data_IF_463547113288
#
_entry.id   IF_463547113288
#
_cell.length_a   1.000
_cell.length_b   1.000
_cell.length_c   1.000
_cell.angle_alpha   90.00
_cell.angle_beta   90.00
_cell.angle_gamma   90.00
#
_symmetry.space_group_name_H-M   'P 1'
#
loop_
_entity.id
_entity.type
_entity.pdbx_description
1 polymer ?
#
# COMPACT_ATOMS: atom_id res chain seq x y z
N UNK A 1 22.13 -10.07 -22.69
CA UNK A 1 22.62 -10.06 -22.01
C UNK A 1 23.38 -8.98 -21.56
N UNK A 2 23.75 -8.03 -22.41
CA UNK A 2 24.65 -6.73 -22.29
C UNK A 2 23.96 -5.03 -22.28
N UNK A 3 22.85 -4.79 -22.30
CA UNK A 3 21.91 -3.95 -22.09
C UNK A 3 21.30 -3.44 -20.26
N UNK A 4 21.19 -4.88 -19.74
CA UNK A 4 20.84 -4.33 -18.40
C UNK A 4 22.30 -3.84 -17.16
N UNK A 5 23.58 -3.63 -17.46
CA UNK A 5 24.92 -2.97 -17.13
C UNK A 5 23.88 -1.54 -16.92
N UNK A 6 24.17 -0.40 -18.04
CA UNK A 6 23.82 0.47 -17.88
C UNK A 6 22.75 1.66 -17.34
N UNK A 7 21.84 0.75 -16.45
CA UNK A 7 21.11 1.35 -15.59
C UNK A 7 21.32 1.53 -13.78
N UNK A 8 22.30 0.48 -13.73
CA UNK A 8 22.86 0.50 -11.79
C UNK A 8 23.66 1.84 -12.06
N UNK A 9 24.18 2.11 -13.26
CA UNK A 9 25.10 3.86 -12.85
C UNK A 9 24.88 4.85 -12.32
N UNK A 10 22.98 5.11 -13.01
CA UNK A 10 23.14 6.65 -12.42
C UNK A 10 22.17 6.92 -11.19
N UNK A 11 22.16 6.25 -9.99
CA UNK A 11 21.48 6.12 -8.61
C UNK A 11 22.46 6.37 -7.51
N UNK A 12 23.84 6.61 -7.56
CA UNK A 12 25.02 6.90 -6.82
C UNK A 12 25.75 8.01 -7.16
N UNK A 13 25.23 9.11 -7.05
CA UNK A 13 26.00 10.07 -7.44
C UNK A 13 25.57 11.62 -7.09
N UNK A 14 24.73 11.79 -5.85
CA UNK A 14 24.25 13.10 -5.53
C UNK A 14 24.11 12.94 -3.32
N UNK A 15 25.28 12.70 -3.39
CA UNK A 15 25.46 13.01 -1.84
C UNK A 15 26.66 12.93 -1.44
N UNK A 16 27.56 14.23 -1.17
CA UNK A 16 28.61 14.71 -0.45
C UNK A 16 29.19 15.99 -1.56
N UNK A 17 28.60 17.16 -0.93
CA UNK A 17 29.50 18.60 -0.19
C UNK A 17 28.56 19.88 -0.66
N UNK A 18 28.44 19.87 1.15
CA UNK A 18 28.63 21.39 1.90
C UNK A 18 29.23 21.74 3.37
N UNK A 19 30.04 21.90 3.41
CA UNK A 19 30.87 22.02 4.81
C UNK A 19 31.54 23.85 4.32
N UNK A 20 30.83 24.26 5.10
CA UNK A 20 32.20 25.60 5.40
C UNK A 20 31.21 26.94 5.51
N UNK A 21 30.78 27.46 6.61
CA UNK A 21 31.08 28.98 7.23
C UNK A 21 30.38 29.55 7.16
N UNK A 22 29.93 30.09 8.52
CA UNK A 22 29.99 31.23 9.90
C UNK A 22 29.86 32.28 9.53
N UNK A 23 29.09 32.94 10.02
CA UNK A 23 28.50 34.61 10.25
C UNK A 23 27.54 34.99 10.86
N UNK A 24 27.69 35.57 12.37
CA UNK A 24 26.99 36.05 13.33
C UNK A 24 25.89 36.98 13.29
N UNK A 25 24.91 36.96 14.38
CA UNK A 25 23.98 37.51 14.42
C UNK A 25 22.85 37.61 15.43
N UNK A 26 23.05 37.75 16.74
CA UNK A 26 22.44 37.74 17.97
C UNK A 26 21.06 38.01 17.80
N UNK A 27 20.20 37.46 18.73
CA UNK A 27 18.94 38.55 19.56
C UNK A 27 18.98 37.51 20.68
N UNK A 28 18.44 37.56 21.32
CA UNK A 28 17.57 37.34 22.69
C UNK A 28 16.19 36.68 23.24
N UNK A 29 16.54 36.07 23.30
CA UNK A 29 15.04 35.64 23.97
C UNK A 29 15.35 35.34 25.49
N UNK A 30 13.91 35.90 26.46
CA UNK A 30 14.01 35.06 27.98
C UNK A 30 13.41 33.79 28.53
N UNK A 31 13.89 33.19 28.97
CA UNK A 31 12.94 32.27 29.60
C UNK A 31 12.73 32.59 31.19
N UNK A 32 11.98 32.19 31.88
CA UNK A 32 11.47 32.46 32.63
C UNK A 32 10.67 30.87 33.28
N UNK A 33 11.05 30.67 34.77
CA UNK A 33 10.94 28.87 34.94
C UNK A 33 9.89 28.78 35.59
N UNK A 34 9.65 27.01 35.38
CA UNK A 34 9.17 25.84 36.42
C UNK A 34 9.29 26.46 37.99
N UNK A 35 8.51 26.30 38.65
CA UNK A 35 9.08 26.02 40.27
C UNK A 35 8.36 24.55 40.96
N UNK A 36 8.91 23.92 41.33
CA UNK A 36 9.25 22.87 41.97
C UNK A 36 8.38 22.89 43.52
N UNK A 37 8.19 22.15 44.31
CA UNK A 37 7.88 21.81 45.27
C UNK A 37 7.22 20.42 45.83
N UNK A 38 8.61 20.07 46.80
CA UNK A 38 8.03 18.50 47.09
C UNK A 38 8.60 18.76 48.96
N UNK A 39 7.70 17.84 49.23
CA UNK A 39 7.11 17.46 50.71
C UNK A 39 6.39 15.96 50.75
N UNK A 40 7.02 14.99 51.05
CA UNK A 40 7.96 14.76 52.31
C UNK A 40 6.82 14.52 53.81
N UNK A 41 7.66 13.02 53.89
CA UNK A 41 7.10 12.27 55.23
C UNK A 41 6.25 11.10 55.52
N UNK A 42 6.95 9.92 55.44
CA UNK A 42 7.33 8.93 56.81
C UNK A 42 5.74 8.13 56.97
N UNK A 43 6.19 6.83 56.68
CA UNK A 43 6.27 5.83 57.96
C UNK A 43 5.49 5.32 58.79
N UNK A 44 4.80 4.61 58.82
CA UNK A 44 4.87 3.29 60.54
C UNK A 44 4.40 2.19 59.60
N UNK A 45 5.24 0.73 60.64
CA UNK A 45 5.26 -0.27 60.24
C UNK A 45 4.19 -1.06 60.94
N UNK A 46 3.75 -2.12 60.63
CA UNK A 46 2.81 -3.07 61.40
C UNK A 46 2.70 -4.16 60.15
N UNK A 47 3.07 -5.48 60.96
CA UNK A 47 3.12 -6.63 60.87
C UNK A 47 2.50 -7.54 60.75
N UNK A 48 1.36 -8.41 60.35
CA UNK A 48 0.95 -9.81 60.77
C UNK A 48 0.23 -10.27 59.38
N UNK A 49 0.81 -11.58 58.86
CA UNK A 49 0.35 -12.88 58.52
C UNK A 49 -1.13 -12.80 58.28
N UNK A 50 -1.94 -13.56 57.67
CA UNK A 50 -2.76 -14.75 57.10
C UNK A 50 -2.56 -15.20 55.86
N UNK A 51 -2.72 -16.67 55.64
CA UNK A 51 -2.91 -17.36 54.02
C UNK A 51 -4.09 -17.01 53.77
N UNK A 52 -4.37 -16.40 52.44
CA UNK A 52 -5.21 -16.68 51.80
C UNK A 52 -5.09 -17.17 49.99
N UNK A 53 -5.79 -18.66 49.65
CA UNK A 53 -5.07 -18.73 48.60
C UNK A 53 -5.46 -18.31 47.92
N UNK A 54 -4.58 -17.47 47.44
CA UNK A 54 -4.70 -16.74 46.02
C UNK A 54 -5.20 -17.59 44.35
N UNK A 55 -6.11 -17.69 44.09
CA UNK A 55 -6.80 -18.32 42.76
C UNK A 55 -5.93 -17.67 42.05
N UNK A 56 -5.20 -18.26 41.32
CA UNK A 56 -4.58 -17.64 40.20
C UNK A 56 -5.59 -17.00 39.46
N UNK A 57 -6.21 -16.00 39.21
CA UNK A 57 -6.75 -15.37 37.83
C UNK A 57 -6.42 -15.59 36.82
N UNK A 58 -6.08 -16.90 36.19
CA UNK A 58 -6.07 -16.97 34.78
C UNK A 58 -6.37 -16.04 34.01
N UNK A 59 -6.18 -14.69 33.68
CA UNK A 59 -6.56 -13.88 32.35
C UNK A 59 -6.61 -14.69 31.17
N UNK A 60 -7.79 -15.24 30.71
CA UNK A 60 -7.26 -15.66 29.65
C UNK A 60 -7.08 -14.58 28.49
N UNK A 61 -5.94 -13.59 28.31
CA UNK A 61 -5.73 -13.06 27.47
C UNK A 61 -6.43 -13.13 26.41
N UNK A 62 -7.68 -11.92 25.97
CA UNK A 62 -8.47 -12.28 24.79
C UNK A 62 -8.16 -12.14 23.47
N UNK A 63 -8.22 -13.21 22.74
CA UNK A 63 -7.12 -14.09 21.96
C UNK A 63 -7.14 -12.43 20.72
N UNK A 64 -6.48 -11.98 19.76
CA UNK A 64 -5.94 -10.42 19.14
C UNK A 64 -5.17 -10.96 18.14
N UNK A 65 -5.89 -10.69 16.78
CA UNK A 65 -5.63 -11.49 15.79
C UNK A 65 -4.68 -9.92 15.02
N UNK A 66 -3.48 -9.95 14.52
CA UNK A 66 -3.01 -8.78 13.97
C UNK A 66 -3.21 -8.93 12.42
N UNK A 67 -4.02 -7.69 11.48
CA UNK A 67 -3.83 -7.63 10.53
C UNK A 67 -2.94 -6.94 9.87
N UNK A 68 -2.07 -6.98 8.71
CA UNK A 68 -0.89 -6.31 8.06
C UNK A 68 -2.30 -6.20 6.64
N UNK A 69 -2.63 -4.89 6.41
CA UNK A 69 -3.69 -4.40 5.50
C UNK A 69 -3.25 -3.23 4.44
N UNK A 70 -3.74 -3.42 3.17
CA UNK A 70 -3.66 -2.13 1.95
C UNK A 70 -5.09 -1.57 1.71
N UNK A 71 -5.90 -2.56 2.16
CA UNK A 71 -7.41 -2.27 2.12
C UNK A 71 -8.00 -0.88 2.63
N UNK A 72 -9.18 -0.50 1.89
CA UNK A 72 -9.55 0.96 1.84
C UNK A 72 -10.17 0.37 3.53
N UNK A 73 -9.79 2.11 3.95
CA UNK A 73 -11.03 1.75 5.43
C UNK A 73 -11.96 1.43 5.48
N UNK A 74 -13.08 1.97 4.71
CA UNK A 74 -14.53 1.30 4.47
C UNK A 74 -14.45 -0.04 4.37
N UNK A 75 -13.61 -0.65 3.58
CA UNK A 75 -13.48 -2.31 3.35
C UNK A 75 -13.43 -2.61 4.88
N UNK A 76 -12.29 -2.58 5.15
CA UNK A 76 -11.94 -2.80 7.04
C UNK A 76 -13.07 -2.26 7.84
N UNK A 77 -13.67 -1.45 7.88
CA UNK A 77 -14.81 -0.60 8.70
C UNK A 77 -16.15 -1.78 8.71
N UNK A 78 -16.33 -2.32 7.02
CA UNK A 78 -17.08 -3.39 6.84
C UNK A 78 -16.87 -4.66 7.29
N UNK A 79 -15.85 -4.89 6.96
CA UNK A 79 -15.58 -6.48 7.33
C UNK A 79 -15.48 -6.91 8.95
N UNK A 80 -14.48 -6.08 9.46
CA UNK A 80 -13.62 -6.58 10.44
C UNK A 80 -14.51 -6.69 12.19
N UNK A 81 -15.39 -5.53 11.91
CA UNK A 81 -16.71 -5.67 13.22
C UNK A 81 -17.63 -6.47 13.27
N UNK A 82 -18.01 -7.54 11.95
CA UNK A 82 -18.43 -8.42 11.57
C UNK A 82 -18.04 -9.90 12.46
N UNK A 83 -16.64 -9.64 11.76
CA UNK A 83 -15.89 -10.83 12.16
C UNK A 83 -15.35 -11.21 13.63
N UNK A 84 -15.43 -9.73 14.12
CA UNK A 84 -15.16 -9.58 15.66
C UNK A 84 -16.40 -10.75 16.40
N UNK A 85 -17.32 -9.83 16.23
CA UNK A 85 -18.71 -10.28 16.77
C UNK A 85 -18.82 -11.22 16.15
N UNK A 86 -18.81 -12.31 15.28
CA UNK A 86 -18.84 -13.57 14.87
C UNK A 86 -18.14 -14.58 15.71
N UNK A 87 -16.84 -13.91 15.56
CA UNK A 87 -15.81 -15.14 16.55
C UNK A 87 -15.27 -14.76 17.63
N UNK A 88 -15.74 -13.54 18.38
CA UNK A 88 -15.18 -12.78 19.66
C UNK A 88 -13.57 -12.47 19.27
N UNK A 89 -13.24 -12.63 18.61
CA UNK A 89 -11.68 -12.58 18.32
C UNK A 89 -11.25 -10.96 17.91
N UNK A 90 -10.57 -9.98 18.98
CA UNK A 90 -10.09 -8.86 18.55
C UNK A 90 -9.20 -8.64 17.40
N UNK A 91 -9.31 -7.82 16.65
CA UNK A 91 -8.29 -7.48 15.52
C UNK A 91 -7.96 -6.16 15.40
N UNK A 92 -6.40 -6.48 15.48
CA UNK A 92 -5.66 -5.53 15.45
C UNK A 92 -4.89 -5.03 13.65
N UNK A 93 -5.13 -3.92 13.38
CA UNK A 93 -5.08 -3.28 11.98
C UNK A 93 -3.79 -2.66 12.25
N UNK A 94 -3.01 -2.67 11.13
CA UNK A 94 -1.54 -2.11 10.49
C UNK A 94 -1.97 -1.91 9.10
N UNK A 95 -2.21 -0.41 8.69
CA UNK A 95 -2.50 -0.34 7.41
C UNK A 95 -1.25 0.76 6.48
N UNK A 96 -0.60 -0.26 5.75
CA UNK A 96 0.52 0.69 4.61
C UNK A 96 0.65 0.44 3.58
N UNK A 97 1.42 0.58 2.59
CA UNK A 97 1.44 0.03 1.64
C UNK A 97 1.61 -1.40 1.14
N UNK A 98 1.46 -2.29 -0.02
CA UNK A 98 2.05 -3.48 -0.13
C UNK A 98 3.05 -3.85 -0.23
N UNK A 99 3.86 -2.91 -0.45
CA UNK A 99 5.81 -3.27 -0.37
C UNK A 99 5.92 -2.78 1.02
N UNK A 100 5.40 -1.88 1.32
CA UNK A 100 6.32 -1.42 2.94
C UNK A 100 6.28 -2.72 3.95
N UNK A 101 4.34 -3.32 3.81
CA UNK A 101 3.98 -4.46 4.65
C UNK A 101 5.07 -5.27 4.24
N UNK A 102 5.18 -6.06 2.92
CA UNK A 102 6.07 -7.00 3.02
C UNK A 102 7.54 -6.69 3.31
N UNK A 103 8.46 -5.58 3.18
CA UNK A 103 9.59 -5.31 4.28
C UNK A 103 9.06 -5.28 5.36
N UNK A 104 8.14 -5.09 6.15
CA UNK A 104 7.93 -5.00 7.61
C UNK A 104 7.79 -6.82 7.96
N UNK A 105 7.31 -7.71 7.12
CA UNK A 105 6.81 -9.04 7.29
C UNK A 105 8.91 -9.86 7.54
N UNK A 106 8.93 -9.29 6.29
CA UNK A 106 10.46 -9.51 6.15
C UNK A 106 11.39 -8.89 7.56
N UNK A 107 11.37 -8.04 8.02
CA UNK A 107 12.57 -7.93 9.29
C UNK A 107 11.57 -8.44 10.16
N UNK A 108 10.87 -8.88 10.24
CA UNK A 108 9.97 -9.59 11.52
C UNK A 108 10.20 -10.94 11.60
N UNK A 109 10.84 -12.00 10.50
CA UNK A 109 10.44 -12.92 9.68
C UNK A 109 11.29 -13.92 10.72
N UNK A 110 12.09 -13.85 12.00
CA UNK A 110 12.43 -14.35 13.02
C UNK A 110 11.69 -14.37 13.94
N UNK A 111 10.68 -13.37 14.21
CA UNK A 111 9.53 -13.23 15.48
C UNK A 111 8.38 -12.52 14.98
N UNK A 112 7.74 -12.72 13.94
CA UNK A 112 6.49 -12.21 13.27
C UNK A 112 5.36 -11.72 13.89
N UNK A 113 5.07 -10.48 14.40
CA UNK A 113 3.96 -9.96 14.83
C UNK A 113 2.55 -9.95 13.83
N UNK A 114 2.69 -10.03 12.96
CA UNK A 114 1.00 -10.16 12.00
C UNK A 114 0.71 -11.33 12.04
N UNK A 115 -0.07 -11.83 12.01
CA UNK A 115 -0.80 -13.54 11.76
C UNK A 115 -1.60 -13.50 10.61
N UNK A 116 -2.33 -12.31 10.04
CA UNK A 116 -2.85 -12.30 8.66
C UNK A 116 -2.05 -11.61 7.65
N UNK A 117 -1.91 -11.20 6.38
CA UNK A 117 -1.64 -10.72 5.18
C UNK A 117 -2.68 -10.28 4.53
N UNK A 118 -3.44 -9.50 4.85
CA UNK A 118 -4.92 -9.14 3.49
C UNK A 118 -4.72 -8.20 2.80
N UNK A 119 -3.77 -8.35 1.93
CA UNK A 119 -3.35 -7.33 0.81
C UNK A 119 -2.48 -8.21 -0.47
N UNK A 120 -2.39 -7.38 -1.05
CA UNK A 120 -1.31 -7.68 -2.72
C UNK A 120 -2.20 -8.41 -3.49
N UNK A 121 -1.07 -8.98 -4.98
CA UNK A 121 -1.27 -9.48 -5.44
C UNK A 121 -0.60 -10.90 -5.66
N UNK A 122 -1.26 -12.56 -5.86
CA UNK A 122 -0.24 -13.46 -6.04
C UNK A 122 1.03 -12.87 -6.57
N UNK A 123 0.96 -12.08 -7.97
CA UNK A 123 2.90 -11.97 -8.53
C UNK A 123 3.57 -11.62 -6.99
N UNK A 124 3.07 -10.86 -6.55
CA UNK A 124 3.65 -9.87 -5.37
C UNK A 124 4.73 -10.99 -4.30
N UNK A 125 3.05 -12.23 -4.00
CA UNK A 125 3.23 -12.53 -2.99
C UNK A 125 4.29 -13.72 -3.11
N UNK A 126 4.28 -14.18 -4.40
CA UNK A 126 4.88 -15.48 -4.71
C UNK A 126 6.60 -15.35 -4.70
N UNK A 127 6.93 -13.66 -4.82
CA UNK A 127 8.69 -13.16 -4.96
C UNK A 127 8.89 -13.54 -3.26
N UNK A 128 8.06 -13.63 -2.53
CA UNK A 128 8.22 -14.04 -0.67
C UNK A 128 7.51 -15.23 -0.18
N UNK A 129 7.34 -15.94 -1.00
CA UNK A 129 6.49 -16.97 -0.46
C UNK A 129 7.15 -17.70 1.07
N UNK A 130 8.38 -17.30 1.41
CA UNK A 130 8.82 -18.06 2.61
C UNK A 130 8.78 -16.70 3.53
N UNK A 131 7.83 -16.10 3.59
CA UNK A 131 7.27 -15.37 4.60
C UNK A 131 5.78 -15.71 5.02
N UNK A 132 5.66 -16.51 4.37
CA UNK A 132 3.88 -17.29 5.14
C UNK A 132 3.80 -18.77 4.92
N UNK A 133 2.95 -18.81 5.81
CA UNK A 133 2.55 -20.86 6.18
C UNK A 133 1.81 -20.98 4.79
N UNK A 134 2.10 -22.91 4.65
CA UNK A 134 1.48 -23.17 3.57
C UNK A 134 0.29 -23.30 4.09
N UNK A 135 -0.91 -22.84 3.34
CA UNK A 135 -2.81 -22.84 4.12
C UNK A 135 -2.97 -22.79 2.75
N UNK A 136 -4.05 -23.42 2.68
CA UNK A 136 -5.62 -23.63 1.48
C UNK A 136 -6.62 -23.43 2.41
N UNK A 137 -7.28 -22.52 2.73
CA UNK A 137 -8.66 -22.37 3.07
C UNK A 137 -10.34 -23.36 2.56
N UNK A 138 -10.33 -23.87 3.62
CA UNK A 138 -11.81 -24.42 3.58
C UNK A 138 -12.90 -24.21 2.30
N UNK A 139 -12.98 -22.81 2.49
CA UNK A 139 -13.75 -21.92 1.40
C UNK A 139 -13.32 -21.93 0.15
N UNK A 140 -11.83 -22.22 -0.22
CA UNK A 140 -11.08 -22.56 -1.31
C UNK A 140 -12.17 -23.00 -2.67
N UNK A 141 -12.96 -24.06 -2.22
CA UNK A 141 -13.46 -24.67 -3.31
C UNK A 141 -15.34 -24.14 -3.53
N UNK A 142 -15.57 -22.63 -2.71
CA UNK A 142 -16.30 -21.70 -3.04
C UNK A 142 -16.05 -20.91 -3.92
N UNK A 143 -14.83 -20.73 -4.19
CA UNK A 143 -13.85 -19.89 -5.23
C UNK A 143 -14.38 -20.75 -6.55
N UNK A 144 -14.42 -19.46 -7.87
CA UNK A 144 -14.74 -19.36 -9.09
C UNK A 144 -13.18 -20.63 -9.24
N UNK A 145 -13.11 -21.43 -9.90
CA UNK A 145 -12.19 -22.73 -10.48
C UNK A 145 -10.64 -21.88 -10.99
N UNK A 146 -11.11 -20.45 -11.44
CA UNK A 146 -9.77 -19.68 -12.35
C UNK A 146 -9.37 -18.98 -10.94
N UNK A 147 -9.90 -19.07 -9.78
CA UNK A 147 -9.17 -18.06 -8.76
C UNK A 147 -9.24 -18.62 -7.81
N UNK A 148 -9.30 -20.05 -7.62
CA UNK A 148 -8.81 -21.17 -6.66
C UNK A 148 -6.96 -21.07 -6.46
N UNK A 149 -6.90 -21.28 -4.87
CA UNK A 149 -5.59 -21.33 -4.04
C UNK A 149 -5.17 -22.36 -5.02
N UNK A 150 -4.05 -21.99 -6.05
CA UNK A 150 -2.78 -22.82 -6.41
C UNK A 150 -1.43 -23.00 -6.36
N UNK A 151 -1.26 -22.24 -5.76
CA UNK A 151 0.02 -22.06 -4.91
C UNK A 151 0.57 -22.69 -3.63
N UNK A 152 -0.93 -22.80 -2.75
CA UNK A 152 -1.12 -24.08 -1.73
C UNK A 152 -0.79 -22.59 -0.41
N UNK A 153 -0.61 -21.50 -0.49
CA UNK A 153 -0.21 -20.39 0.09
C UNK A 153 -1.04 -19.30 -0.20
N UNK A 154 -1.90 -19.10 -0.79
CA UNK A 154 -2.29 -17.77 -0.84
C UNK A 154 -3.86 -17.95 -1.45
N UNK A 155 -4.55 -17.57 -0.18
CA UNK A 155 -6.10 -17.40 -0.46
C UNK A 155 -6.88 -16.47 -1.54
N UNK A 156 -7.07 -16.18 -2.46
CA UNK A 156 -7.91 -14.99 -3.38
C UNK A 156 -8.95 -14.63 -2.65
N UNK A 157 -8.78 -13.52 -2.38
CA UNK A 157 -10.64 -12.74 -1.86
C UNK A 157 -11.52 -12.25 -2.30
N UNK A 158 -10.73 -11.65 -3.50
CA UNK A 158 -11.74 -11.03 -5.09
C UNK A 158 -10.72 -11.13 -5.72
N UNK A 159 -11.62 -10.60 -7.37
CA UNK A 159 -11.11 -10.05 -8.16
C UNK A 159 -11.12 -9.03 -8.84
N UNK A 160 -9.75 -7.59 -9.20
CA UNK A 160 -10.09 -6.61 -8.94
C UNK A 160 -9.57 -6.60 -10.45
N UNK A 161 -10.40 -5.93 -11.44
CA UNK A 161 -9.43 -5.67 -12.45
C UNK A 161 -8.97 -4.00 -12.48
N UNK A 162 -7.93 -3.90 -13.06
CA UNK A 162 -7.14 -2.67 -13.72
C UNK A 162 -8.09 -1.54 -14.26
N UNK A 163 -8.18 -0.44 -13.91
CA UNK A 163 -9.11 0.49 -14.30
C UNK A 163 -8.83 2.12 -14.69
N UNK A 164 -8.86 2.80 -15.43
CA UNK A 164 -8.33 4.25 -15.81
C UNK A 164 -9.55 4.68 -15.02
N UNK A 165 -9.62 5.90 -13.75
CA UNK A 165 -10.43 6.74 -13.33
C UNK A 165 -10.01 8.10 -13.81
N UNK A 166 -11.17 8.93 -14.31
CA UNK A 166 -11.13 10.47 -14.85
C UNK A 166 -11.69 11.25 -14.39
N UNK A 167 -11.43 12.26 -13.77
CA UNK A 167 -12.03 13.46 -13.08
C UNK A 167 -12.55 14.13 -14.09
N UNK A 168 -14.35 14.26 -14.61
CA UNK A 168 -14.60 14.43 -15.30
C UNK A 168 -14.69 16.06 -16.00
N UNK A 169 -14.73 16.51 -14.96
CA UNK A 169 -14.77 18.07 -14.95
C UNK A 169 -13.14 18.76 -15.59
N UNK A 170 -11.99 17.91 -15.07
CA UNK A 170 -10.58 18.50 -15.27
C UNK A 170 -10.34 17.72 -16.48
N UNK A 171 -11.08 16.52 -17.40
CA UNK A 171 -11.24 15.82 -18.55
C UNK A 171 -11.09 17.29 -19.72
N UNK A 172 -12.25 17.84 -19.61
CA UNK A 172 -12.62 18.78 -20.30
C UNK A 172 -12.85 17.76 -21.92
N UNK A 173 -12.63 18.15 -23.01
CA UNK A 173 -12.41 17.54 -24.34
C UNK A 173 -11.77 16.65 -24.69
N UNK A 174 -10.45 16.43 -23.63
CA UNK A 174 -9.29 15.31 -23.77
C UNK A 174 -9.93 14.03 -24.12
N UNK A 175 -8.96 13.51 -25.28
CA UNK A 175 -9.59 11.41 -25.31
C UNK A 175 -8.86 10.93 -23.86
N UNK A 176 -9.64 9.85 -23.00
CA UNK A 176 -9.02 9.43 -22.01
C UNK A 176 -9.29 7.93 -22.12
N UNK A 177 -9.48 7.20 -23.37
CA UNK A 177 -9.77 5.74 -23.66
C UNK A 177 -9.04 4.78 -23.39
N UNK A 178 -7.81 5.13 -23.63
CA UNK A 178 -6.92 3.32 -23.37
C UNK A 178 -5.44 4.08 -22.51
N UNK A 179 -4.54 3.37 -22.77
CA UNK A 179 -2.95 3.65 -22.72
C UNK A 179 -2.13 4.46 -23.77
N UNK A 180 -2.78 4.89 -24.67
CA UNK A 180 -2.09 5.42 -25.75
C UNK A 180 -2.41 6.68 -25.47
N UNK A 181 -3.80 7.11 -24.84
CA UNK A 181 -4.05 8.96 -24.18
C UNK A 181 -3.75 8.89 -23.08
N UNK A 182 -2.91 8.15 -22.37
CA UNK A 182 -2.08 8.96 -21.58
C UNK A 182 -0.20 9.44 -21.94
N UNK A 183 -0.05 9.03 -23.13
CA UNK A 183 1.35 9.61 -23.59
C UNK A 183 0.78 11.23 -23.83
N UNK A 184 -0.57 11.57 -23.72
CA UNK A 184 -1.20 13.13 -24.08
C UNK A 184 0.10 14.31 -23.28
N UNK A 185 0.53 14.83 -24.07
CA UNK A 185 1.25 16.26 -22.88
C UNK A 185 1.02 17.20 -22.00
N UNK A 186 -0.69 16.80 -22.77
CA UNK A 186 -1.65 17.89 -21.74
C UNK A 186 -1.78 17.31 -20.72
N UNK A 187 -1.80 15.83 -20.53
CA UNK A 187 -1.66 14.89 -18.83
C UNK A 187 -0.40 15.04 -18.72
N UNK A 188 0.83 15.70 -18.80
CA UNK A 188 1.97 15.92 -18.20
C UNK A 188 1.73 16.54 -16.55
N UNK A 189 2.30 15.38 -15.69
CA UNK A 189 2.13 16.26 -14.31
C UNK A 189 0.83 16.17 -13.68
N UNK A 190 -0.33 15.45 -14.39
CA UNK A 190 -1.49 15.83 -14.35
C UNK A 190 -2.34 14.07 -14.28
N UNK A 191 -1.67 12.85 -14.27
CA UNK A 191 -1.29 11.74 -14.14
C UNK A 191 -1.37 10.68 -12.66
N UNK A 192 -2.44 10.02 -11.89
CA UNK A 192 -1.99 9.82 -10.65
C UNK A 192 -1.79 8.40 -11.07
N UNK A 193 -0.52 7.92 -10.54
CA UNK A 193 0.07 6.54 -10.67
C UNK A 193 1.22 6.02 -9.39
N UNK A 194 0.43 5.14 -8.93
CA UNK A 194 1.37 4.72 -7.52
C UNK A 194 2.43 3.83 -7.67
N UNK A 195 3.68 3.64 -7.05
CA UNK A 195 5.37 3.36 -7.08
C UNK A 195 4.86 1.79 -7.23
N UNK A 196 5.49 1.32 -8.32
CA UNK A 196 4.86 0.11 -8.47
C UNK A 196 5.74 -1.07 -7.53
N UNK A 197 6.67 -0.57 -6.72
CA UNK A 197 7.25 -1.00 -5.98
C UNK A 197 6.81 -1.45 -4.55
N UNK A 198 6.01 -0.22 -3.86
CA UNK A 198 5.32 -0.36 -2.41
C UNK A 198 3.66 -0.39 -3.20
N UNK A 199 3.35 -0.21 -4.18
CA UNK A 199 1.79 -0.75 -4.60
C UNK A 199 1.22 -1.72 -5.44
N UNK A 200 0.70 -2.83 -4.95
CA UNK A 200 0.20 -3.84 -5.98
C UNK A 200 -0.75 -3.61 -6.81
N UNK A 201 -1.39 -2.39 -6.48
CA UNK A 201 -2.44 -2.24 -8.50
C UNK A 201 -1.36 -1.42 -9.15
N UNK A 202 -0.60 -0.43 -8.73
CA UNK A 202 0.26 0.23 -9.67
C UNK A 202 0.90 -0.99 -10.14
N UNK A 203 1.53 -2.12 -9.88
CA UNK A 203 2.26 -3.16 -9.98
C UNK A 203 1.69 -4.18 -10.87
N UNK A 204 -0.01 -3.92 -11.00
CA UNK A 204 -0.96 -4.66 -11.96
C UNK A 204 -1.05 -3.92 -12.98
N UNK A 205 -1.19 -2.30 -13.07
CA UNK A 205 -1.07 -1.45 -14.06
C UNK A 205 0.23 -1.86 -14.90
N UNK A 206 1.18 -1.67 -14.61
CA UNK A 206 2.48 -1.56 -14.92
C UNK A 206 2.52 -3.03 -15.79
N UNK A 207 1.91 -4.16 -15.60
CA UNK A 207 1.62 -5.31 -16.20
C UNK A 207 1.05 -5.36 -17.46
N UNK A 208 -0.48 -5.03 -16.77
CA UNK A 208 -1.34 -4.30 -17.74
C UNK A 208 -0.77 -3.08 -19.17
N UNK A 209 -0.26 -2.80 -18.82
CA UNK A 209 0.31 -1.97 -20.05
C UNK A 209 1.59 -2.14 -20.62
N UNK A 210 2.16 -2.71 -19.91
CA UNK A 210 3.33 -3.74 -20.62
C UNK A 210 2.78 -4.83 -21.44
N UNK A 211 1.98 -5.67 -20.99
CA UNK A 211 0.59 -6.29 -22.00
C UNK A 211 0.20 -5.56 -22.96
N UNK A 212 -0.59 -4.34 -23.06
CA UNK A 212 -1.18 -3.97 -23.62
C UNK A 212 -0.73 -3.09 -24.74
N UNK A 213 0.56 -2.81 -24.64
CA UNK A 213 1.51 -1.64 -25.11
C UNK A 213 2.50 -2.54 -26.06
N UNK A 214 2.66 -4.03 -25.59
CA UNK A 214 3.65 -4.82 -26.26
C UNK A 214 3.37 -5.02 -27.53
N UNK A 215 4.36 -5.85 -28.83
CA UNK A 215 4.33 -5.72 -29.64
C UNK A 215 3.80 -7.41 -29.72
N UNK A 216 2.95 -7.26 -30.42
CA UNK A 216 1.66 -8.67 -30.15
C UNK A 216 1.43 -9.37 -28.86
N UNK A 217 1.38 -8.08 -27.95
CA UNK A 217 1.21 -8.68 -26.47
C UNK A 217 2.74 -9.07 -25.69
N UNK A 218 3.80 -8.87 -26.20
CA UNK A 218 4.70 -9.15 -25.20
C UNK A 218 5.18 -8.43 -24.36
N UNK A 219 5.17 -8.66 -23.12
CA UNK A 219 5.55 -7.41 -22.02
C UNK A 219 7.01 -7.46 -21.85
N UNK A 220 7.31 -7.97 -22.38
CA UNK A 220 9.65 -7.89 -22.81
C UNK A 220 9.81 -7.08 -23.97
N UNK A 221 8.84 -6.69 -24.87
CA UNK A 221 9.29 -6.00 -26.07
C UNK A 221 10.17 -4.64 -25.98
N UNK A 222 11.05 -4.19 -27.00
CA UNK A 222 11.39 -2.99 -26.63
C UNK A 222 10.04 -2.08 -26.63
N UNK A 223 9.02 -2.18 -27.72
CA UNK A 223 8.23 -1.39 -27.42
C UNK A 223 7.01 -0.97 -26.17
N UNK A 224 7.12 -1.89 -25.54
CA UNK A 224 6.30 -2.24 -24.62
C UNK A 224 6.58 -1.16 -23.62
N UNK A 225 8.49 -1.74 -23.36
CA UNK A 225 9.22 -0.62 -22.65
C UNK A 225 9.30 0.98 -22.93
N UNK A 226 9.23 1.31 -24.19
CA UNK A 226 9.74 2.63 -24.84
C UNK A 226 8.20 3.06 -24.24
N UNK A 227 6.98 2.56 -24.57
CA UNK A 227 6.11 2.93 -23.88
C UNK A 227 5.82 3.71 -22.29
N UNK A 228 6.17 2.50 -21.63
CA UNK A 228 6.49 2.67 -19.98
C UNK A 228 7.59 3.79 -20.25
N UNK A 229 8.84 4.48 -20.90
CA UNK A 229 9.74 5.03 -20.26
C UNK A 229 8.68 6.59 -20.89
N UNK A 230 8.19 6.18 -21.77
CA UNK A 230 7.26 7.64 -22.23
C UNK A 230 6.32 8.54 -21.06
N UNK A 231 5.42 6.86 -20.63
CA UNK A 231 4.45 6.76 -19.80
C UNK A 231 5.51 7.69 -18.03
N UNK A 232 6.29 6.84 -17.83
CA UNK A 232 7.12 7.85 -16.91
C UNK A 232 7.53 9.46 -16.88
N UNK A 233 8.09 9.75 -18.12
CA UNK A 233 8.11 11.17 -18.57
C UNK A 233 7.06 11.55 -18.36
N UNK A 234 5.73 11.52 -18.64
CA UNK A 234 4.33 12.43 -18.61
C UNK A 234 4.11 12.10 -17.10
N UNK A 235 4.82 11.25 -16.10
CA UNK A 235 4.45 11.58 -14.97
C UNK A 235 5.06 13.03 -14.41
N UNK A 236 5.67 13.37 -15.00
CA UNK A 236 6.99 14.51 -14.39
C UNK A 236 7.03 14.31 -12.87
N UNK A 237 7.71 13.65 -12.61
CA UNK A 237 8.69 13.16 -11.45
C UNK A 237 7.12 12.65 -10.32
N UNK A 238 5.90 12.96 -10.77
CA UNK A 238 4.80 12.62 -9.55
C UNK A 238 4.85 11.48 -9.48
N UNK A 239 4.93 10.51 -8.01
CA UNK A 239 4.05 9.04 -8.01
C UNK A 239 3.62 9.51 -6.42
N UNK A 240 2.51 8.38 -6.53
CA UNK A 240 1.79 8.22 -5.00
C UNK A 240 2.66 7.14 -4.04
N UNK A 241 1.99 6.73 -3.12
CA UNK A 241 2.97 6.13 -1.97
C UNK A 241 2.02 4.89 -2.26
N UNK A 242 0.56 4.84 -2.66
CA UNK A 242 -0.39 3.98 -2.32
C UNK A 242 -1.92 4.12 -3.16
N UNK A 243 -2.31 3.35 -3.64
CA UNK A 243 -3.90 3.39 -4.30
C UNK A 243 -4.95 4.27 -3.84
N UNK A 244 -4.68 4.24 -2.68
CA UNK A 244 -5.37 5.45 -2.15
C UNK A 244 -5.38 6.68 -1.91
N UNK A 245 -4.33 7.09 -2.58
CA UNK A 245 -3.54 8.25 -3.20
C UNK A 245 -3.89 8.59 -4.30
N UNK A 246 -4.03 7.67 -5.44
CA UNK A 246 -4.13 7.30 -6.51
C UNK A 246 -5.94 8.12 -7.11
N UNK A 247 -6.81 7.78 -6.59
CA UNK A 247 -8.30 7.41 -6.37
C UNK A 247 -8.21 8.89 -5.56
N UNK A 248 -7.92 8.89 -4.75
CA UNK A 248 -8.72 10.48 -3.87
C UNK A 248 -8.02 11.16 -4.39
N UNK A 249 -6.71 11.33 -4.67
CA UNK A 249 -6.52 12.70 -5.77
C UNK A 249 -6.95 13.23 -7.29
N UNK A 250 -7.57 11.78 -7.78
CA UNK A 250 -8.26 12.35 -8.84
C UNK A 250 -9.90 12.68 -8.44
N UNK A 251 -10.50 12.12 -7.51
CA UNK A 251 -11.90 12.86 -6.67
C UNK A 251 -11.70 13.89 -6.44
N UNK A 252 -10.60 14.94 -5.56
CA UNK A 252 -9.86 15.85 -4.70
C UNK A 252 -9.51 16.80 -6.24
N UNK A 253 -9.73 16.28 -7.78
CA UNK A 253 -9.66 17.36 -8.32
C UNK A 253 -7.81 17.55 -8.50
N UNK A 254 -7.08 16.92 -8.17
CA UNK A 254 -5.53 16.85 -8.35
C UNK A 254 -5.01 16.61 -9.38
N UNK A 255 -5.49 15.25 -9.92
CA UNK A 255 -5.04 14.58 -11.28
C UNK A 255 -6.45 14.65 -11.86
N UNK A 256 -6.05 14.47 -13.11
CA UNK A 256 -7.09 14.11 -14.58
C UNK A 256 -7.41 12.93 -14.34
N UNK A 257 -6.40 12.17 -14.13
CA UNK A 257 -6.49 10.38 -14.61
C UNK A 257 -5.94 9.74 -13.44
N UNK A 258 -6.12 8.54 -13.44
CA UNK A 258 -5.44 7.58 -12.51
C UNK A 258 -5.59 5.92 -12.87
N UNK A 259 -4.77 5.56 -12.60
CA UNK A 259 -4.62 4.23 -12.56
C UNK A 259 -5.11 3.24 -11.70
N UNK A 260 -6.08 2.94 -11.08
CA UNK A 260 -6.16 1.81 -9.95
C UNK A 260 -7.46 0.55 -10.49
N UNK A 261 -7.73 -0.12 -8.94
CA UNK A 261 -8.80 -0.93 -9.35
C UNK A 261 -10.06 -0.78 -9.64
N UNK A 262 -10.93 -1.31 -9.59
CA UNK A 262 -12.68 -1.23 -10.03
C UNK A 262 -13.33 -0.75 -8.94
N UNK A 263 -13.13 -1.23 -7.74
CA UNK A 263 -13.75 -0.93 -6.33
C UNK A 263 -13.74 1.05 -5.99
N UNK A 264 -12.53 1.56 -6.04
CA UNK A 264 -12.91 3.02 -5.39
C UNK A 264 -13.88 3.94 -6.59
N UNK A 265 -14.35 3.85 -8.13
CA UNK A 265 -15.30 3.82 -8.64
C UNK A 265 -16.38 3.96 -7.98
N UNK A 266 -16.82 3.33 -7.26
CA UNK A 266 -18.42 3.52 -6.70
C UNK A 266 -17.76 4.54 -5.28
N UNK A 267 -17.38 4.71 -5.08
CA UNK A 267 -17.17 5.47 -3.99
C UNK A 267 -17.37 7.01 -3.99
N UNK A 268 -16.90 7.64 -5.59
CA UNK A 268 -16.95 8.49 -5.96
C UNK A 268 -17.95 9.07 -6.81
N UNK A 269 -18.95 9.90 -6.74
CA UNK A 269 -19.69 10.26 -7.71
C UNK A 269 -19.23 10.94 -9.06
N UNK A 270 -18.28 11.68 -8.69
CA UNK A 270 -17.62 12.84 -9.60
C UNK A 270 -16.55 12.06 -10.70
N UNK A 271 -16.50 10.83 -10.52
CA UNK A 271 -15.35 9.84 -11.52
C UNK A 271 -15.93 9.10 -11.99
N UNK A 272 -15.83 9.02 -13.28
CA UNK A 272 -16.41 7.93 -14.11
C UNK A 272 -15.33 6.89 -14.60
N UNK A 273 -15.70 5.60 -13.90
CA UNK A 273 -15.03 4.64 -15.45
C UNK A 273 -14.48 4.90 -16.11
N UNK A 274 -13.38 4.70 -16.79
CA UNK A 274 -13.04 4.78 -17.89
C UNK A 274 -13.10 3.46 -18.09
N UNK A 275 -13.62 2.97 -19.66
CA UNK A 275 -13.91 1.53 -20.55
C UNK A 275 -13.38 0.82 -19.69
N UNK A 276 -13.21 -0.35 -19.41
CA UNK A 276 -12.75 -1.60 -19.05
C UNK A 276 -11.53 -1.76 -20.48
N UNK A 277 -9.95 -1.73 -19.84
CA UNK A 277 -8.88 -1.91 -21.24
C UNK A 277 -9.23 -3.44 -21.47
N UNK A 278 -9.71 -3.51 -22.84
CA UNK A 278 -10.00 -4.49 -23.63
C UNK A 278 -8.33 -4.82 -24.11
N UNK A 279 -7.71 -5.51 -23.59
CA UNK A 279 -7.25 -6.28 -24.03
C UNK A 279 -7.66 -6.88 -25.69
N UNK A 280 -7.29 -6.39 -26.72
CA UNK A 280 -7.89 -6.28 -28.45
C UNK A 280 -6.67 -8.03 -28.31
N UNK A 281 -7.71 -9.06 -28.60
CA UNK A 281 -7.18 -10.55 -28.92
C UNK A 281 -7.44 -10.14 -30.46
#
# INVERSE_FOLDING_TARGET
>A
MRKFQKVTACIMAAALAATGCSGAGGAKVPAEPAKTEAAGTQADSGTQEDSGAQAAASGEEEPVLVVYTARSEALNNAVIPEFEKDTGIKVEVVVAGTGELLKRAQSEKDNPLGDIFWVADQTMLSSSKDLFMEYVSPEDSNMLEAFRNNTGYFTPAFADPTVMIVNKDLKGDMKIDGFEDLLNPELKGKIAFGDPVNSSSAFQSLLAMLYGMGKDGDPLSDQAWDYVDQFIANLDGKMCNSSSQVYKGVAEGEYVVGLTWEDPRFLFSSVFPARYLRSHS
#
